data_IF_809766601009
#
_entry.id   IF_809766601009
#
_cell.length_a   1.000
_cell.length_b   1.000
_cell.length_c   1.000
_cell.angle_alpha   90.00
_cell.angle_beta   90.00
_cell.angle_gamma   90.00
#
_symmetry.space_group_name_H-M   'P 1'
#
loop_
_entity.id
_entity.type
_entity.pdbx_description
1 polymer ?
#
# COMPACT_ATOMS: atom_id res chain seq x y z
N UNK A 1 -18.67 -17.35 8.68
CA UNK A 1 -17.96 -17.36 7.04
C UNK A 1 -16.77 -16.75 7.16
N UNK A 2 -15.99 -17.01 6.15
CA UNK A 2 -14.76 -16.52 6.18
C UNK A 2 -14.88 -15.26 5.33
N UNK A 3 -13.89 -14.19 6.37
CA UNK A 3 -13.76 -12.79 5.51
C UNK A 3 -12.70 -12.63 4.57
N UNK A 4 -12.92 -12.06 3.65
CA UNK A 4 -11.85 -11.60 2.33
C UNK A 4 -11.04 -9.98 2.74
N UNK A 5 -10.35 -9.72 3.12
CA UNK A 5 -9.46 -8.13 2.85
C UNK A 5 -8.34 -8.54 2.08
N UNK A 6 -8.21 -7.43 0.93
CA UNK A 6 -7.43 -6.53 0.02
C UNK A 6 -6.86 -6.02 0.68
N UNK A 7 -5.26 -6.19 0.19
CA UNK A 7 -4.36 -5.29 0.76
C UNK A 7 -3.34 -5.18 -0.12
N UNK A 8 -3.66 -3.59 -0.62
CA UNK A 8 -3.02 -2.76 -1.29
C UNK A 8 -1.71 -1.79 -1.15
N UNK A 9 -0.64 -1.61 -1.81
CA UNK A 9 0.72 -0.87 -1.45
C UNK A 9 1.41 -0.02 -2.64
N UNK A 10 2.29 0.98 -2.25
CA UNK A 10 2.80 1.73 -2.69
C UNK A 10 2.57 2.19 -4.38
N UNK A 11 1.26 2.60 -4.68
CA UNK A 11 0.77 2.96 -6.23
C UNK A 11 1.54 4.41 -6.15
N UNK A 12 2.12 4.85 -5.68
CA UNK A 12 2.96 5.83 -6.23
C UNK A 12 2.36 6.70 -6.98
N UNK A 13 0.54 7.13 -7.34
CA UNK A 13 0.32 7.90 -8.29
C UNK A 13 0.77 9.58 -8.29
N UNK A 14 1.60 9.98 -9.33
CA UNK A 14 1.12 9.23 -10.94
C UNK A 14 2.03 8.49 -11.62
N UNK A 15 3.13 7.46 -10.86
CA UNK A 15 3.90 6.43 -11.32
C UNK A 15 3.06 4.89 -10.99
N UNK A 16 1.93 5.07 -10.81
CA UNK A 16 1.89 3.92 -11.25
C UNK A 16 2.13 2.83 -12.36
N UNK A 17 1.78 1.69 -12.08
CA UNK A 17 1.54 1.07 -13.44
C UNK A 17 0.04 1.21 -13.68
N UNK A 18 -0.18 1.79 -14.65
CA UNK A 18 -1.93 2.08 -15.57
C UNK A 18 -2.91 0.86 -15.57
N UNK A 19 -1.45 -0.58 -16.04
CA UNK A 19 -2.42 -1.33 -16.72
C UNK A 19 -2.41 -2.88 -15.51
N UNK A 20 -1.71 -2.53 -14.27
CA UNK A 20 -1.34 -3.38 -12.95
C UNK A 20 -2.72 -2.92 -12.47
N UNK A 21 -3.20 -1.38 -12.03
CA UNK A 21 -3.62 -1.06 -11.70
C UNK A 21 -5.09 -1.18 -12.08
N UNK A 22 -5.47 -1.13 -13.33
CA UNK A 22 -6.74 -1.52 -14.27
C UNK A 22 -7.22 -2.89 -13.57
N UNK A 23 -6.03 -4.00 -14.20
CA UNK A 23 -6.41 -5.32 -13.46
C UNK A 23 -6.90 -5.28 -12.31
N UNK A 24 -6.20 -4.92 -11.04
CA UNK A 24 -6.50 -5.36 -9.66
C UNK A 24 -8.09 -4.22 -9.49
N UNK A 25 -8.31 -2.71 -9.92
CA UNK A 25 -9.73 -2.75 -10.00
C UNK A 25 -10.62 -3.72 -10.66
N UNK A 26 -10.55 -4.07 -11.71
CA UNK A 26 -11.76 -5.33 -12.63
C UNK A 26 -11.31 -6.39 -11.51
N UNK A 27 -10.30 -6.81 -11.14
CA UNK A 27 -10.80 -8.19 -10.17
C UNK A 27 -11.39 -7.93 -8.79
N UNK A 28 -10.81 -6.41 -8.46
CA UNK A 28 -12.01 -6.14 -6.99
C UNK A 28 -13.33 -6.02 -7.31
N UNK A 29 -13.73 -5.72 -8.43
CA UNK A 29 -15.13 -5.50 -9.18
C UNK A 29 -16.30 -7.00 -9.17
N UNK A 30 -15.01 -8.17 -9.23
CA UNK A 30 -15.37 -9.28 -9.68
C UNK A 30 -14.93 -10.20 -8.26
N UNK A 31 -14.44 -10.16 -7.92
CA UNK A 31 -14.14 -10.90 -6.37
C UNK A 31 -15.19 -10.52 -5.15
N UNK A 32 -15.41 -8.92 -4.80
CA UNK A 32 -15.68 -8.38 -3.95
C UNK A 32 -15.86 -8.60 -2.93
N UNK A 33 -14.68 -8.32 -2.51
CA UNK A 33 -13.73 -8.70 -0.98
C UNK A 33 -14.77 -8.11 0.01
N UNK A 34 -14.64 -8.53 1.13
CA UNK A 34 -15.21 -8.16 2.58
C UNK A 34 -14.85 -6.24 2.92
N UNK A 35 -13.53 -5.95 2.75
CA UNK A 35 -12.68 -5.08 2.63
C UNK A 35 -11.91 -4.24 1.67
N UNK A 36 -11.16 -3.41 1.86
CA UNK A 36 -10.15 -2.94 1.26
C UNK A 36 -9.27 -2.46 1.75
N UNK A 37 -7.99 -2.18 2.38
CA UNK A 37 -6.90 -1.40 3.09
C UNK A 37 -5.32 -1.18 2.20
N UNK A 38 -5.16 -0.02 2.25
CA UNK A 38 -3.85 -0.21 1.75
C UNK A 38 -2.81 0.69 2.68
N UNK A 39 -1.51 -0.05 2.66
CA UNK A 39 -0.81 0.30 3.55
C UNK A 39 0.29 1.42 3.01
N UNK A 40 -0.59 2.39 2.66
CA UNK A 40 0.48 3.48 2.61
C UNK A 40 0.97 3.97 0.71
N UNK A 41 1.18 4.69 0.94
CA UNK A 41 2.35 5.60 -0.60
C UNK A 41 1.52 5.91 -2.05
N UNK A 42 -0.01 5.94 -1.37
CA UNK A 42 -0.80 6.04 -2.71
C UNK A 42 -0.90 7.07 -3.68
N UNK A 43 -0.20 8.37 -2.96
CA UNK A 43 0.43 9.40 -3.77
C UNK A 43 2.10 9.78 -3.76
N UNK A 44 2.66 9.75 -4.39
CA UNK A 44 3.87 10.33 -4.67
C UNK A 44 4.38 11.39 -3.85
N UNK A 45 3.69 12.61 -4.59
CA UNK A 45 3.37 14.06 -4.26
C UNK A 45 5.10 14.67 -4.58
N UNK A 46 5.83 14.35 -5.91
CA UNK A 46 7.44 14.45 -5.99
C UNK A 46 7.68 15.75 -6.48
N UNK A 47 6.78 16.99 -6.34
CA UNK A 47 7.29 18.16 -5.88
C UNK A 47 7.23 18.89 -4.74
N UNK A 48 7.08 18.33 -3.76
CA UNK A 48 7.27 18.53 -2.77
C UNK A 48 7.94 17.56 -1.23
N UNK A 49 8.66 16.25 -2.85
CA UNK A 49 10.01 15.85 -1.92
C UNK A 49 11.08 16.30 -1.12
N UNK A 50 11.38 16.01 -0.35
CA UNK A 50 13.10 16.48 -0.22
C UNK A 50 13.95 16.20 -1.01
N UNK A 51 14.21 15.31 -1.97
CA UNK A 51 14.50 14.68 -3.24
C UNK A 51 14.75 15.92 -4.38
N UNK A 52 13.88 16.99 -4.40
CA UNK A 52 13.25 17.48 -5.36
C UNK A 52 14.02 18.85 -4.81
N UNK A 53 14.27 19.03 -3.49
CA UNK A 53 14.25 20.31 -2.90
C UNK A 53 15.50 20.68 -3.73
N UNK A 54 15.00 22.26 -4.39
CA UNK A 54 16.42 23.05 -4.85
C UNK A 54 16.63 22.93 -6.28
N UNK A 55 16.16 21.84 -7.45
CA UNK A 55 16.27 21.15 -7.97
C UNK A 55 14.76 21.95 -9.09
N UNK A 56 15.05 21.81 -10.68
CA UNK A 56 13.61 21.61 -11.75
C UNK A 56 12.81 21.04 -11.27
N UNK A 57 12.69 19.67 -10.43
CA UNK A 57 11.70 18.53 -10.36
C UNK A 57 10.84 19.24 -9.17
N UNK A 58 11.59 20.80 -8.23
CA UNK A 58 10.14 21.30 -7.61
C UNK A 58 9.45 21.84 -7.93
N UNK A 59 9.58 23.17 -9.13
CA UNK A 59 9.09 24.10 -9.98
C UNK A 59 8.04 22.87 -10.99
N UNK A 60 8.56 21.48 -11.24
CA UNK A 60 7.82 20.90 -12.22
C UNK A 60 6.91 20.25 -11.70
N UNK A 61 6.19 20.66 -12.75
CA UNK A 61 4.38 19.92 -12.81
C UNK A 61 3.46 20.72 -11.71
N UNK A 62 2.20 19.97 -11.46
CA UNK A 62 0.71 20.72 -10.66
C UNK A 62 1.10 19.94 -9.61
N UNK A 63 0.55 20.06 -8.20
CA UNK A 63 0.13 18.96 -7.75
C UNK A 63 -0.99 18.65 -7.49
N UNK A 64 -2.33 20.00 -7.72
CA UNK A 64 -3.56 19.57 -7.72
C UNK A 64 -3.32 18.24 -9.05
N UNK A 65 -2.52 18.42 -10.01
CA UNK A 65 -3.18 17.55 -11.18
C UNK A 65 -2.90 15.85 -10.85
N UNK A 66 -1.84 16.02 -10.03
CA UNK A 66 -1.26 14.56 -8.95
C UNK A 66 -2.50 14.52 -8.57
N UNK A 67 -3.36 15.23 -7.73
CA UNK A 67 -4.12 15.05 -6.61
C UNK A 67 -5.52 14.69 -7.60
N UNK A 68 -5.61 15.23 -8.99
CA UNK A 68 -6.56 15.06 -9.24
C UNK A 68 -6.81 13.56 -10.18
N UNK A 69 -5.49 13.22 -10.55
CA UNK A 69 -4.48 11.80 -11.09
C UNK A 69 -5.28 10.64 -10.13
N UNK A 70 -5.44 10.61 -8.89
CA UNK A 70 -5.09 9.81 -7.61
C UNK A 70 -7.16 9.57 -7.81
N UNK A 71 -8.17 10.81 -8.21
CA UNK A 71 -9.31 10.50 -8.20
C UNK A 71 -9.45 9.90 -9.68
N UNK A 72 -9.08 10.25 -10.78
CA UNK A 72 -9.29 9.33 -11.81
C UNK A 72 -8.35 8.26 -12.63
N UNK A 73 -7.46 8.10 -11.47
CA UNK A 73 -7.17 6.21 -11.94
C UNK A 73 -7.51 5.60 -10.87
N UNK A 74 -7.69 5.75 -9.47
CA UNK A 74 -8.14 4.98 -8.94
C UNK A 74 -9.15 5.17 -8.10
N UNK A 75 -9.46 6.45 -7.32
CA UNK A 75 -10.60 6.62 -6.18
C UNK A 75 -12.12 6.03 -7.22
N UNK A 76 -12.27 6.82 -7.90
CA UNK A 76 -13.42 7.09 -9.03
C UNK A 76 -13.91 5.93 -9.88
N UNK A 77 -12.88 5.23 -10.49
CA UNK A 77 -12.90 3.93 -11.09
C UNK A 77 -13.49 2.61 -9.96
N UNK A 78 -12.31 2.85 -8.44
CA UNK A 78 -12.77 1.76 -7.80
C UNK A 78 -14.11 1.73 -7.25
N UNK A 79 -14.70 2.69 -7.05
CA UNK A 79 -16.14 3.37 -6.37
C UNK A 79 -17.31 2.85 -7.27
N UNK A 80 -16.80 3.08 -9.11
CA UNK A 80 -17.85 2.25 -9.84
C UNK A 80 -18.10 0.86 -9.87
N UNK A 81 -17.43 -0.40 -9.10
CA UNK A 81 -17.42 -0.96 -8.93
C UNK A 81 -17.13 -1.92 -7.74
N UNK A 82 -16.97 -1.40 -6.53
CA UNK A 82 -16.99 -1.81 -5.10
C UNK A 82 -17.25 -0.62 -3.82
N UNK A 83 -18.64 -1.30 -3.26
CA UNK A 83 -19.32 0.03 -2.50
C UNK A 83 -18.87 -0.35 -0.86
N UNK A 84 -18.19 -1.53 -0.78
CA UNK A 84 -17.41 -1.88 0.78
C UNK A 84 -16.44 -0.73 1.07
N UNK A 85 -15.95 -1.27 2.37
CA UNK A 85 -14.82 -0.12 3.03
C UNK A 85 -14.05 -0.10 2.41
N UNK A 86 -13.15 1.02 2.59
CA UNK A 86 -11.93 1.06 2.07
C UNK A 86 -11.16 2.11 2.97
N UNK A 87 -9.97 1.75 3.26
CA UNK A 87 -9.36 2.27 4.60
C UNK A 87 -7.89 2.29 4.26
N UNK A 88 -7.31 3.62 4.36
CA UNK A 88 -5.63 4.37 3.94
C UNK A 88 -5.22 4.09 5.00
N UNK A 89 -4.08 4.23 5.41
CA UNK A 89 -2.77 4.24 6.35
C UNK A 89 -1.49 5.46 6.29
N UNK A 90 -1.73 6.42 7.01
CA UNK A 90 -0.77 7.11 7.01
C UNK A 90 0.98 6.41 6.56
N UNK A 91 1.63 7.22 5.50
CA UNK A 91 2.89 6.83 5.16
C UNK A 91 3.85 7.75 4.71
N UNK A 92 5.44 7.26 4.70
CA UNK A 92 6.23 8.38 4.51
C UNK A 92 5.70 9.42 3.10
N UNK A 93 5.23 8.93 1.73
CA UNK A 93 4.92 9.65 1.32
C UNK A 93 3.69 10.44 1.32
N UNK A 94 3.19 10.18 1.98
CA UNK A 94 1.74 10.56 2.20
C UNK A 94 1.55 11.95 3.29
N UNK A 95 2.76 12.25 4.21
CA UNK A 95 3.42 13.03 4.76
C UNK A 95 3.71 13.94 4.17
N UNK A 96 4.51 13.91 3.22
CA UNK A 96 5.12 15.08 2.14
C UNK A 96 4.10 16.27 2.31
N UNK A 97 3.03 16.23 2.05
CA UNK A 97 2.37 17.71 2.08
C UNK A 97 2.49 18.32 3.49
N UNK A 98 2.22 17.76 4.26
CA UNK A 98 2.41 18.57 5.77
C UNK A 98 4.02 18.67 6.68
N UNK A 99 4.63 17.54 6.04
CA UNK A 99 6.27 17.96 6.35
C UNK A 99 6.80 19.26 5.39
N UNK A 100 6.06 19.52 3.91
CA UNK A 100 6.61 20.64 3.22
C UNK A 100 6.18 21.92 4.35
N UNK A 101 4.79 21.78 4.62
CA UNK A 101 4.08 22.82 4.84
C UNK A 101 4.89 23.15 6.48
N UNK A 102 5.32 22.12 7.34
CA UNK A 102 5.65 22.66 8.68
C UNK A 102 7.22 23.07 8.18
N UNK A 103 7.90 23.15 7.22
CA UNK A 103 9.30 23.43 7.08
C UNK A 103 9.78 24.45 6.17
N UNK A 104 8.28 25.04 5.35
CA UNK A 104 8.32 25.70 4.14
C UNK A 104 7.59 27.14 4.46
N UNK A 105 5.98 26.93 5.14
CA UNK A 105 5.01 27.57 4.88
C UNK A 105 4.62 27.42 7.00
N UNK A 106 5.05 27.45 7.60
CA UNK A 106 4.25 26.46 9.20
C UNK A 106 3.19 27.39 9.32
N UNK A 107 2.90 28.33 8.92
CA UNK A 107 1.82 30.11 9.38
C UNK A 107 0.68 29.03 8.24
N UNK A 108 0.72 27.94 7.62
CA UNK A 108 -0.34 27.47 7.01
C UNK A 108 -0.61 26.04 7.86
N UNK A 109 0.02 25.67 8.93
CA UNK A 109 -0.15 24.48 9.44
C UNK A 109 -1.42 24.47 10.27
N UNK A 110 -2.09 23.66 9.90
CA UNK A 110 -3.46 22.95 10.69
C UNK A 110 -4.76 23.66 10.07
N UNK A 111 -4.59 24.12 8.46
CA UNK A 111 -5.18 24.38 6.84
C UNK A 111 -5.36 23.00 7.03
N UNK A 112 -6.61 22.09 7.58
CA UNK A 112 -7.85 21.64 6.91
C UNK A 112 -7.42 21.18 5.26
N UNK A 113 -7.54 21.98 4.98
CA UNK A 113 -7.40 21.97 2.86
C UNK A 113 -6.08 21.45 2.46
N UNK A 114 -4.98 21.34 3.48
CA UNK A 114 -3.84 20.92 3.08
C UNK A 114 -3.44 19.90 3.82
N UNK A 115 -4.43 19.21 4.32
CA UNK A 115 -4.17 17.72 4.73
C UNK A 115 -4.30 16.56 3.86
N UNK A 116 -3.78 15.56 3.54
CA UNK A 116 -3.47 14.48 2.41
C UNK A 116 -5.61 13.91 3.00
N UNK A 117 -5.96 13.84 3.65
CA UNK A 117 -7.50 13.33 3.07
C UNK A 117 -8.58 14.48 2.27
N UNK A 118 -8.46 15.37 2.85
CA UNK A 118 -8.77 17.24 1.80
C UNK A 118 -8.39 17.02 0.34
N UNK A 119 -7.04 17.39 0.49
CA UNK A 119 -6.48 16.64 -1.07
C UNK A 119 -6.79 15.88 -2.02
N UNK A 120 -6.88 15.00 -1.76
CA UNK A 120 -6.86 13.40 -2.18
C UNK A 120 -8.96 13.35 -2.16
N UNK A 121 -9.55 14.07 -1.65
CA UNK A 121 -10.93 13.96 -1.36
C UNK A 121 -11.40 12.59 -0.53
N UNK A 122 -10.90 11.88 0.15
CA UNK A 122 -11.35 10.85 1.20
C UNK A 122 -12.73 10.61 1.38
N UNK A 123 -13.51 11.76 1.60
CA UNK A 123 -14.67 12.21 2.18
C UNK A 123 -15.55 11.76 1.34
N UNK A 124 -15.57 12.47 -0.26
CA UNK A 124 -16.35 12.24 -1.09
C UNK A 124 -16.35 10.41 -1.58
N UNK A 125 -15.09 9.93 -1.28
CA UNK A 125 -14.72 8.47 -2.17
C UNK A 125 -15.06 7.72 -0.80
N UNK A 126 -15.19 8.11 0.33
CA UNK A 126 -16.01 7.19 1.57
C UNK A 126 -14.23 6.62 1.99
N UNK A 127 -13.10 6.82 1.42
CA UNK A 127 -12.21 6.22 2.26
C UNK A 127 -11.98 6.73 3.86
N UNK A 128 -11.62 5.56 4.83
CA UNK A 128 -11.49 5.87 6.16
C UNK A 128 -9.78 6.10 5.99
N UNK A 129 -9.55 6.95 6.70
CA UNK A 129 -7.86 7.57 6.61
C UNK A 129 -7.40 6.65 8.28
N UNK A 130 -6.44 6.27 8.36
CA UNK A 130 -5.70 5.74 10.05
C UNK A 130 -4.20 6.46 10.22
N UNK A 131 -4.13 7.43 10.58
CA UNK A 131 -3.19 7.70 11.11
C UNK A 131 -1.71 7.27 11.28
N UNK A 132 -2.16 6.16 12.23
CA UNK A 132 -0.91 5.02 13.22
C UNK A 132 -1.54 3.81 12.78
N UNK A 133 -0.33 2.53 13.16
CA UNK A 133 -0.94 1.47 12.42
C UNK A 133 -1.84 0.37 13.69
N UNK A 134 -3.05 -0.49 12.95
CA UNK A 134 -4.12 -0.48 13.47
C UNK A 134 -4.16 -2.07 13.23
N UNK A 135 -4.94 -2.51 14.18
CA UNK A 135 -5.31 -3.97 13.98
C UNK A 135 -6.21 -4.20 12.69
N UNK A 136 -6.31 -4.99 11.77
CA UNK A 136 -7.14 -5.13 10.73
C UNK A 136 -7.60 -6.55 10.51
N UNK A 137 -7.22 -7.21 11.28
CA UNK A 137 -7.91 -8.69 11.60
C UNK A 137 -7.18 -9.38 13.35
N UNK A 138 -7.81 -10.42 13.72
CA UNK A 138 -7.29 -10.73 14.73
C UNK A 138 -5.89 -11.39 15.05
N UNK A 139 -4.48 -10.41 15.93
CA UNK A 139 -3.37 -10.59 15.83
C UNK A 139 -2.61 -10.01 14.82
N UNK A 140 -3.37 -9.33 13.84
CA UNK A 140 -2.50 -8.68 12.34
C UNK A 140 -2.57 -7.32 12.88
N UNK A 141 -1.22 -6.17 12.81
CA UNK A 141 -1.51 -4.88 12.55
C UNK A 141 -0.98 -4.78 11.17
N UNK A 142 -2.34 -3.89 10.63
CA UNK A 142 -1.59 -3.34 9.19
C UNK A 142 -0.44 -1.69 9.63
N UNK A 143 1.08 -1.76 9.17
CA UNK A 143 1.40 -0.69 9.15
C UNK A 143 2.22 -0.08 7.64
N UNK A 144 2.63 1.14 7.57
CA UNK A 144 3.37 1.40 6.22
C UNK A 144 4.75 0.52 6.27
N UNK A 145 5.63 0.00 6.75
CA UNK A 145 6.54 -0.30 6.84
C UNK A 145 7.82 0.65 7.24
N UNK A 146 7.67 1.97 7.06
CA UNK A 146 9.06 2.98 7.84
C UNK A 146 9.31 2.88 8.92
N UNK A 147 8.40 2.65 9.90
CA UNK A 147 8.47 2.36 11.41
C UNK A 147 9.82 1.04 11.67
N UNK A 148 10.33 0.54 10.71
CA UNK A 148 11.66 -0.69 10.68
C UNK A 148 12.66 -0.54 9.96
N UNK A 149 13.82 -1.02 10.06
CA UNK A 149 14.99 -1.22 9.13
C UNK A 149 14.57 -2.09 7.93
N UNK A 150 14.60 -1.71 6.91
CA UNK A 150 14.67 -2.66 5.31
C UNK A 150 15.20 -3.85 5.61
N UNK A 151 14.71 -4.75 5.28
CA UNK A 151 15.22 -5.87 5.04
C UNK A 151 15.51 -6.12 3.44
N UNK A 152 16.66 -7.14 3.20
CA UNK A 152 17.27 -7.51 1.98
C UNK A 152 15.52 -7.98 1.05
N UNK A 153 15.49 -9.96 2.61
CA UNK A 153 14.67 -10.22 2.12
C UNK A 153 13.25 -10.32 2.00
N UNK A 154 11.97 -10.36 1.24
CA UNK A 154 10.74 -10.18 1.09
C UNK A 154 9.98 -10.45 2.41
N UNK A 155 9.05 -10.56 3.19
CA UNK A 155 8.39 -10.36 4.04
C UNK A 155 9.26 -10.20 5.69
N UNK A 156 10.48 -9.85 5.41
CA UNK A 156 11.47 -9.47 6.24
C UNK A 156 11.56 -8.70 7.23
N UNK A 157 11.22 -7.08 6.60
CA UNK A 157 10.67 -5.82 7.57
C UNK A 157 9.89 -6.20 8.17
N UNK A 158 8.29 -6.86 7.42
CA UNK A 158 7.42 -6.76 8.26
C UNK A 158 7.38 -7.95 9.31
N UNK A 159 8.15 -9.12 10.00
CA UNK A 159 8.49 -10.10 10.46
C UNK A 159 9.60 -9.35 11.44
N UNK A 160 10.27 -8.38 11.20
CA UNK A 160 11.50 -7.53 12.19
C UNK A 160 10.11 -6.44 13.19
N UNK A 161 9.12 -5.59 12.63
CA UNK A 161 7.83 -5.31 12.83
C UNK A 161 7.37 -6.58 13.90
N UNK A 162 6.71 -7.18 13.40
CA UNK A 162 5.93 -8.11 13.92
C UNK A 162 6.64 -8.62 15.39
N UNK A 163 8.06 -9.04 15.43
CA UNK A 163 8.96 -9.06 16.57
C UNK A 163 8.77 -8.34 17.49
N UNK A 164 9.07 -7.32 16.78
CA UNK A 164 9.06 -5.62 17.41
C UNK A 164 7.57 -5.67 18.39
N UNK A 165 6.79 -5.59 18.16
CA UNK A 165 5.19 -5.13 18.38
C UNK A 165 4.70 -6.88 19.00
N UNK A 166 4.73 -7.27 18.57
CA UNK A 166 4.42 -9.14 19.56
C UNK A 166 3.06 -9.16 18.24
N UNK A 167 2.89 -8.81 17.27
CA UNK A 167 1.68 -8.88 16.57
C UNK A 167 2.20 -9.91 15.28
N UNK A 168 1.24 -10.49 14.26
CA UNK A 168 1.64 -10.62 13.01
C UNK A 168 1.56 -9.27 12.10
N UNK A 169 2.56 -9.25 10.95
CA UNK A 169 2.67 -7.68 10.37
C UNK A 169 1.96 -8.08 8.75
N UNK A 170 1.54 -7.07 8.32
CA UNK A 170 1.02 -6.84 6.90
C UNK A 170 1.59 -4.91 6.90
N UNK A 171 2.46 -5.34 5.65
CA UNK A 171 3.04 -3.88 5.54
C UNK A 171 3.81 -3.87 3.77
N UNK A 172 4.16 -2.28 3.71
CA UNK A 172 4.32 -2.20 2.07
C UNK A 172 6.38 -1.27 2.60
N UNK A 173 5.81 -0.21 1.57
CA UNK A 173 7.17 0.95 1.95
C UNK A 173 8.45 -0.18 1.18
N UNK A 174 9.13 -1.20 0.73
CA UNK A 174 10.16 -2.10 0.79
C UNK A 174 9.65 -2.27 -1.00
N UNK A 175 8.52 -2.23 -1.38
CA UNK A 175 7.93 -2.50 -2.37
C UNK A 175 8.12 -4.21 -2.84
N UNK A 176 8.54 -4.82 -1.98
CA UNK A 176 8.87 -6.24 -1.93
C UNK A 176 7.10 -6.94 -2.10
N UNK A 177 7.58 -8.43 -2.20
CA UNK A 177 6.47 -9.22 -1.91
C UNK A 177 6.72 -10.19 -1.29
N UNK A 178 6.40 -10.96 -0.19
CA UNK A 178 6.36 -11.75 0.42
C UNK A 178 5.96 -12.11 1.72
N UNK A 179 6.00 -13.30 1.79
CA UNK A 179 5.83 -13.82 3.92
C UNK A 179 6.68 -14.47 4.41
N UNK A 180 7.86 -13.82 5.20
CA UNK A 180 8.30 -14.55 6.42
C UNK A 180 7.12 -14.89 7.36
N UNK A 181 7.37 -16.57 8.34
CA UNK A 181 6.80 -17.03 9.33
C UNK A 181 7.71 -17.40 10.10
N UNK A 182 7.68 -17.26 11.21
CA UNK A 182 8.46 -17.98 12.44
C UNK A 182 7.02 -18.98 13.32
N UNK A 183 7.83 -20.05 14.04
CA UNK A 183 6.76 -20.60 15.17
C UNK A 183 8.06 -20.81 16.55
N UNK A 184 7.47 -20.32 17.34
CA UNK A 184 7.67 -20.73 18.97
C UNK A 184 7.14 -21.77 19.60
N UNK A 185 7.97 -22.66 19.87
CA UNK A 185 7.73 -24.07 20.33
C UNK A 185 8.42 -24.32 21.88
N UNK A 186 7.34 -24.61 23.00
CA UNK A 186 8.48 -25.12 24.12
C UNK A 186 7.82 -26.30 24.39
N UNK A 187 8.82 -27.41 24.79
CA UNK A 187 8.46 -28.72 24.89
C UNK A 187 7.24 -29.22 24.05
N UNK A 188 7.57 -29.45 22.69
CA UNK A 188 6.94 -29.22 21.58
C UNK A 188 5.40 -28.97 21.20
N UNK A 189 5.28 -28.11 22.44
CA UNK A 189 3.57 -27.19 21.95
C UNK A 189 4.01 -25.65 21.86
N UNK A 190 3.50 -25.50 20.47
CA UNK A 190 3.34 -24.28 20.27
C UNK A 190 3.10 -23.22 20.71
N UNK A 191 3.70 -22.24 21.18
CA UNK A 191 3.10 -20.86 21.94
C UNK A 191 3.00 -19.79 21.58
N UNK A 192 3.74 -20.10 20.45
CA UNK A 192 3.69 -18.06 19.17
C UNK A 192 3.91 -18.48 17.92
N UNK A 193 3.55 -17.99 17.13
CA UNK A 193 2.95 -17.71 15.25
C UNK A 193 3.09 -16.57 15.46
N UNK A 194 3.72 -16.25 14.22
CA UNK A 194 3.83 -14.67 13.59
C UNK A 194 4.42 -14.86 12.38
N UNK A 195 3.72 -13.72 11.50
CA UNK A 195 3.69 -13.73 10.42
C UNK A 195 4.49 -12.34 9.79
N UNK A 196 5.56 -11.98 9.12
CA UNK A 196 5.54 -10.44 8.26
C UNK A 196 5.32 -10.83 7.06
N UNK A 197 4.41 -10.29 6.46
CA UNK A 197 3.94 -10.39 5.23
C UNK A 197 4.09 -8.64 4.38
N UNK A 198 4.85 -8.56 3.45
CA UNK A 198 5.14 -7.54 2.72
C UNK A 198 4.53 -7.27 1.22
N UNK A 199 3.39 -6.56 0.89
CA UNK A 199 2.54 -6.92 0.07
C UNK A 199 2.85 -6.31 -1.61
N UNK A 200 4.01 -6.35 -1.70
CA UNK A 200 4.59 -5.47 -2.80
C UNK A 200 4.42 -4.07 -3.31
N UNK A 201 4.07 -3.53 -4.35
CA UNK A 201 3.67 -2.63 -5.08
C UNK A 201 2.84 -2.45 -6.36
N UNK A 202 2.13 -1.71 -6.63
CA UNK A 202 1.50 -1.33 -8.03
C UNK A 202 2.44 -0.03 -8.61
N UNK A 203 3.62 0.59 -8.46
CA UNK A 203 3.96 1.86 -9.22
C UNK A 203 4.58 1.06 -10.76
N UNK A 204 4.97 1.70 -11.59
CA UNK A 204 5.89 1.50 -12.76
C UNK A 204 7.06 1.30 -12.41
N UNK A 205 7.66 0.62 -12.72
CA UNK A 205 8.95 0.53 -11.95
C UNK A 205 9.74 0.77 -12.92
N UNK A 206 9.99 1.40 -14.09
CA UNK A 206 10.86 2.59 -15.28
C UNK A 206 10.62 3.81 -14.59
N UNK A 207 9.68 3.93 -13.85
CA UNK A 207 9.69 5.54 -13.82
C UNK A 207 10.37 6.09 -12.28
N UNK A 208 11.26 4.51 -11.41
CA UNK A 208 12.13 4.52 -10.48
C UNK A 208 13.81 5.09 -11.16
N UNK A 209 13.48 6.48 -11.63
CA UNK A 209 14.67 6.83 -12.41
C UNK A 209 15.83 6.37 -11.54
N UNK A 210 15.48 6.92 -10.20
CA UNK A 210 16.36 7.17 -8.67
C UNK A 210 17.61 6.25 -8.98
N UNK A 211 16.85 5.06 -8.96
CA UNK A 211 17.81 3.77 -9.20
C UNK A 211 18.60 3.50 -9.69
N UNK A 212 18.67 4.18 -10.90
CA UNK A 212 20.31 4.66 -11.67
C UNK A 212 19.92 2.82 -12.48
N UNK A 213 21.48 2.16 -12.76
CA UNK A 213 21.81 1.11 -13.08
C UNK A 213 21.61 -0.03 -11.72
N UNK A 214 20.84 0.34 -10.56
CA UNK A 214 20.67 -0.68 -9.43
C UNK A 214 19.98 -1.55 -10.14
N UNK A 215 19.89 -2.99 -9.11
CA UNK A 215 18.48 -3.81 -9.00
C UNK A 215 18.00 -2.96 -7.76
N UNK A 216 16.78 -3.38 -8.17
CA UNK A 216 15.61 -3.39 -7.07
C UNK A 216 14.97 -4.83 -7.08
N UNK A 217 15.09 -5.31 -5.74
CA UNK A 217 14.32 -6.33 -5.46
C UNK A 217 13.08 -6.21 -5.30
N UNK A 218 12.68 -5.74 -6.03
CA UNK A 218 10.22 -4.95 -6.32
C UNK A 218 9.95 -6.27 -6.98
N UNK A 219 8.81 -6.42 -6.39
CA UNK A 219 7.91 -7.56 -7.05
C UNK A 219 6.28 -6.50 -7.04
N UNK A 220 6.21 -6.63 -8.30
CA UNK A 220 4.82 -6.15 -8.49
C UNK A 220 3.38 -7.04 -7.81
N UNK A 221 2.45 -6.40 -7.55
CA UNK A 221 1.37 -7.55 -6.93
C UNK A 221 0.83 -6.82 -5.31
N UNK A 222 0.00 -7.38 -5.01
CA UNK A 222 -0.77 -6.77 -3.84
C UNK A 222 -1.20 -8.03 -2.77
N UNK A 223 -1.71 -7.90 -1.66
CA UNK A 223 -2.18 -9.13 -0.86
C UNK A 223 -3.74 -9.41 -0.19
N UNK A 224 -3.75 -10.73 -0.09
CA UNK A 224 -5.34 -10.99 0.77
C UNK A 224 -4.83 -11.57 1.86
N UNK A 225 -6.08 -11.47 2.98
CA UNK A 225 -5.91 -12.24 3.99
C UNK A 225 -7.11 -12.70 4.40
N UNK A 226 -7.34 -13.88 4.21
CA UNK A 226 -8.33 -14.76 4.87
C UNK A 226 -8.79 -14.79 6.59
N UNK A 227 -9.48 -14.63 6.78
CA UNK A 227 -9.95 -14.16 8.04
C UNK A 227 -11.31 -15.35 8.71
N UNK A 228 -10.99 -16.41 9.16
CA UNK A 228 -11.67 -17.48 9.70
C UNK A 228 -11.47 -17.24 11.21
N UNK A 229 -12.53 -16.58 11.81
CA UNK A 229 -12.75 -16.40 13.10
C UNK A 229 -11.43 -15.60 13.84
N UNK A 230 -10.50 -16.36 14.37
CA UNK A 230 -9.32 -15.87 14.68
C UNK A 230 -7.92 -16.33 14.03
N UNK A 231 -8.35 -16.52 12.73
CA UNK A 231 -7.43 -17.51 12.23
C UNK A 231 -7.24 -16.74 11.06
N UNK A 232 -6.35 -16.18 10.48
CA UNK A 232 -5.37 -15.13 8.84
C UNK A 232 -4.82 -16.54 8.75
N UNK A 233 -4.91 -16.24 6.75
CA UNK A 233 -4.11 -16.85 6.10
C UNK A 233 -3.36 -15.94 5.25
N UNK A 234 -2.40 -15.46 5.14
CA UNK A 234 -2.05 -14.48 4.16
C UNK A 234 -1.95 -14.83 3.06
N UNK A 235 -2.24 -14.33 1.73
CA UNK A 235 -2.04 -14.97 0.53
C UNK A 235 -1.28 -13.79 -0.43
N UNK A 236 0.13 -13.60 -0.91
CA UNK A 236 0.93 -13.01 -1.58
C UNK A 236 -0.19 -13.11 -3.36
N UNK A 237 -0.19 -12.08 -4.04
CA UNK A 237 -0.95 -12.35 -5.19
C UNK A 237 0.28 -11.11 -6.34
N UNK A 238 0.75 -12.18 -6.98
CA UNK A 238 2.00 -11.60 -8.20
C UNK A 238 1.68 -11.22 -9.43
N UNK A 239 1.73 -10.04 -9.59
CA UNK A 239 1.47 -9.46 -11.10
C UNK A 239 2.38 -10.01 -12.27
N UNK A 240 2.10 -10.70 -12.57
CA UNK A 240 3.24 -10.78 -14.50
C UNK A 240 3.42 -9.83 -14.59
N UNK A 241 4.60 -9.73 -15.81
CA UNK A 241 4.46 -9.06 -16.62
C UNK A 241 4.12 -8.14 -17.71
N UNK A 242 3.13 -8.75 -17.99
CA UNK A 242 2.05 -8.71 -18.88
C UNK A 242 0.51 -8.01 -18.40
N UNK A 243 0.52 -7.90 -16.87
CA UNK A 243 -0.06 -7.50 -16.17
C UNK A 243 -1.12 -8.45 -15.80
N UNK A 244 -1.01 -10.15 -15.92
CA UNK A 244 -2.19 -10.47 -15.55
C UNK A 244 -1.98 -11.30 -13.65
N UNK A 245 -2.67 -12.18 -13.28
CA UNK A 245 -2.20 -12.36 -11.78
C UNK A 245 -2.94 -13.65 -11.33
N UNK A 246 -2.98 -14.41 -10.40
CA UNK A 246 -4.30 -15.48 -10.02
C UNK A 246 -4.68 -15.32 -8.54
N UNK A 247 -6.05 -15.70 -8.98
CA UNK A 247 -6.39 -15.83 -7.29
C UNK A 247 -7.44 -17.20 -7.16
N UNK A 248 -7.33 -18.09 -6.21
CA UNK A 248 -8.05 -18.38 -6.10
C UNK A 248 -8.40 -20.07 -7.76
N UNK A 249 -7.35 -19.73 -7.71
CA UNK A 249 -6.98 -20.66 -9.37
C UNK A 249 -8.16 -19.95 -10.67
N UNK A 250 -8.44 -18.72 -10.47
CA UNK A 250 -9.10 -18.09 -11.69
C UNK A 250 -7.72 -16.69 -12.13
N UNK A 251 -7.84 -16.75 -13.42
CA UNK A 251 -6.70 -15.41 -14.20
C UNK A 251 -7.79 -14.31 -14.09
N UNK A 252 -7.05 -12.91 -13.85
CA UNK A 252 -7.16 -11.80 -13.68
C UNK A 252 -6.49 -10.90 -14.38
N UNK A 253 -6.55 -9.58 -14.57
CA UNK A 253 -5.25 -8.96 -15.17
C UNK A 253 -5.03 -9.04 -16.29
N UNK A 254 -5.79 -9.72 -17.31
CA UNK A 254 -5.40 -9.91 -19.18
C UNK A 254 -5.87 -8.56 -19.73
N UNK A 255 -5.44 -8.46 -20.47
CA UNK A 255 -5.69 -6.89 -21.21
C UNK A 255 -7.29 -7.32 -21.88
N UNK A 256 -8.04 -7.01 -22.45
CA UNK A 256 -9.25 -7.10 -23.22
C UNK A 256 -9.04 -7.71 -24.59
N UNK A 257 -9.10 -8.57 -24.61
CA UNK A 257 -8.49 -8.98 -26.33
C UNK A 257 -9.30 -8.02 -27.24
#
# INVERSE_FOLDING_TARGET
PLKRIVVLSDMQIPYHDKRALRGVIDFIGKYQPDEIHSVGDEGDFPQISRWTRGTAGEYKGDLQAHCDTFGRSFAQPLRKVYAGPVHFERSNHMDRPLTYVRTRAPGLMGLKALEVPSLLNFERYGITWHEEPYEIAPGWLLAHGDEGGASRAPGGTALALARKWGYSVVCGHTHKLGIQHEHMAVNSKLTRERFGFEVGNLMELRSAKYLKAGHANWQQGFGILYVEKNRVTPAPVFIRPNGSFVVEGKTYGLPAA
#
